data_IF_868634798680
#
_entry.id   IF_868634798680
#
_cell.length_a   1.000
_cell.length_b   1.000
_cell.length_c   1.000
_cell.angle_alpha   90.00
_cell.angle_beta   90.00
_cell.angle_gamma   90.00
#
_symmetry.space_group_name_H-M   'P 1'
#
loop_
_entity.id
_entity.type
_entity.pdbx_description
1 polymer ?
#
# COMPACT_ATOMS: atom_id res chain seq x y z
N UNK A 1 -7.61 -16.95 -22.08
CA UNK A 1 -6.55 -16.55 -21.25
C UNK A 1 -6.27 -15.31 -20.99
N UNK A 2 -6.86 -14.94 -20.15
CA UNK A 2 -6.06 -13.04 -19.70
C UNK A 2 -4.91 -13.15 -19.22
N UNK A 3 -3.80 -12.81 -20.47
CA UNK A 3 -2.52 -12.29 -20.20
C UNK A 3 -2.80 -10.69 -19.55
N UNK A 4 -2.24 -11.20 -18.12
CA UNK A 4 -1.64 -9.89 -17.07
C UNK A 4 -0.21 -9.65 -17.52
N UNK A 5 -0.04 -8.23 -17.28
CA UNK A 5 0.76 -7.67 -17.46
C UNK A 5 1.24 -7.37 -15.95
N UNK A 6 3.22 -7.71 -15.82
CA UNK A 6 3.70 -7.75 -14.36
C UNK A 6 5.00 -6.55 -14.53
N UNK A 7 4.84 -5.39 -13.87
CA UNK A 7 5.72 -4.58 -13.67
C UNK A 7 6.59 -4.39 -12.10
N UNK A 8 7.99 -4.36 -12.28
CA UNK A 8 9.23 -5.24 -11.25
C UNK A 8 9.53 -3.51 -11.04
N UNK A 9 9.50 -3.00 -9.93
CA UNK A 9 9.68 -1.75 -9.24
C UNK A 9 11.05 -1.87 -8.88
N UNK A 10 12.40 -1.36 -8.95
CA UNK A 10 13.68 -1.41 -8.53
C UNK A 10 14.22 -0.03 -8.73
N UNK A 11 15.39 0.12 -8.31
CA UNK A 11 15.95 1.42 -8.09
C UNK A 11 16.26 2.18 -7.05
N UNK A 12 14.67 2.52 -6.24
CA UNK A 12 14.71 3.63 -5.70
C UNK A 12 14.41 2.61 -4.26
N UNK A 13 14.23 3.83 -3.15
CA UNK A 13 14.11 3.64 -2.05
C UNK A 13 12.49 3.48 -1.16
N UNK A 14 12.47 2.48 -0.01
CA UNK A 14 10.99 2.27 0.62
C UNK A 14 11.36 3.72 1.88
N UNK A 15 10.44 4.32 1.62
CA UNK A 15 9.79 5.30 2.63
C UNK A 15 8.57 4.15 3.63
N UNK A 16 8.96 3.93 4.99
CA UNK A 16 8.82 3.02 6.07
C UNK A 16 7.91 3.81 7.03
N UNK A 17 7.76 5.18 7.40
CA UNK A 17 7.09 5.83 8.31
C UNK A 17 6.33 6.99 7.37
N UNK A 18 5.60 7.57 7.89
CA UNK A 18 4.08 7.06 8.98
C UNK A 18 3.56 5.82 7.86
N UNK A 19 3.34 5.09 6.50
CA UNK A 19 3.22 3.91 6.33
C UNK A 19 4.22 3.84 4.73
N UNK A 20 3.95 2.63 4.97
CA UNK A 20 5.32 1.85 3.64
C UNK A 20 4.74 2.83 2.34
N UNK A 21 5.80 3.47 1.82
CA UNK A 21 5.51 3.80 0.19
C UNK A 21 6.60 3.69 -0.69
N UNK A 22 6.77 3.49 -1.75
CA UNK A 22 7.69 3.46 -2.66
C UNK A 22 7.78 4.45 -3.04
N UNK A 23 8.85 5.05 -3.94
CA UNK A 23 9.44 6.27 -4.51
C UNK A 23 9.54 6.04 -5.63
N UNK A 24 9.46 6.97 -6.70
CA UNK A 24 9.58 6.77 -8.07
C UNK A 24 10.91 6.13 -8.68
N UNK A 25 10.88 4.35 -8.85
CA UNK A 25 11.72 3.60 -9.17
C UNK A 25 12.05 3.66 -10.59
N UNK A 26 13.13 2.87 -11.26
CA UNK A 26 12.83 2.43 -12.50
C UNK A 26 11.79 1.12 -12.48
N UNK A 27 11.35 0.63 -13.64
CA UNK A 27 10.49 -0.17 -13.97
C UNK A 27 10.80 -1.41 -15.11
N UNK A 28 10.93 -2.29 -14.81
CA UNK A 28 11.02 -3.82 -15.81
C UNK A 28 9.84 -4.02 -15.70
N UNK A 29 9.10 -4.77 -17.15
CA UNK A 29 8.12 -4.75 -18.12
C UNK A 29 7.89 -6.35 -18.75
N UNK A 30 7.40 -7.37 -18.04
CA UNK A 30 6.92 -8.61 -18.17
C UNK A 30 5.62 -8.32 -19.00
N UNK A 31 5.59 -8.63 -20.78
CA UNK A 31 4.59 -8.69 -21.44
C UNK A 31 3.99 -9.80 -21.15
N UNK A 32 2.63 -9.81 -20.57
CA UNK A 32 1.20 -10.84 -20.28
C UNK A 32 1.74 -11.91 -20.34
N UNK A 33 1.20 -12.34 -19.09
CA UNK A 33 2.48 -13.88 -18.32
C UNK A 33 0.64 -14.42 -18.10
N UNK A 34 0.72 -16.08 -18.60
CA UNK A 34 -0.56 -16.52 -17.95
C UNK A 34 -0.37 -16.22 -16.23
N UNK A 35 -1.25 -15.88 -15.43
CA UNK A 35 -1.18 -15.87 -14.18
C UNK A 35 -1.15 -17.54 -13.61
N UNK A 36 -1.61 -18.34 -14.25
CA UNK A 36 -1.62 -19.66 -13.67
C UNK A 36 -0.40 -20.50 -13.63
N UNK A 37 0.81 -19.93 -14.62
CA UNK A 37 1.95 -20.50 -14.80
C UNK A 37 2.73 -19.64 -13.90
N UNK A 38 2.16 -18.17 -13.59
CA UNK A 38 3.33 -17.72 -12.29
C UNK A 38 3.17 -18.20 -10.84
N UNK A 39 5.03 -18.35 -10.70
CA UNK A 39 5.13 -19.44 -9.46
C UNK A 39 5.92 -18.12 -8.51
N UNK A 40 6.33 -18.32 -6.88
CA UNK A 40 6.94 -17.90 -6.35
C UNK A 40 8.37 -17.22 -7.06
N UNK A 41 9.13 -18.22 -7.56
CA UNK A 41 10.33 -18.47 -7.85
C UNK A 41 10.32 -17.66 -9.31
N UNK A 42 9.72 -18.22 -10.28
CA UNK A 42 9.85 -17.07 -11.54
C UNK A 42 9.78 -15.52 -11.23
N UNK A 43 8.54 -14.73 -10.10
CA UNK A 43 8.71 -13.30 -9.63
C UNK A 43 9.84 -13.14 -8.75
N UNK A 44 10.97 -13.77 -8.22
CA UNK A 44 12.13 -14.19 -7.51
C UNK A 44 13.34 -13.71 -8.48
N UNK A 45 12.94 -14.54 -9.61
CA UNK A 45 14.40 -14.70 -10.87
C UNK A 45 13.88 -13.43 -11.36
N UNK A 46 12.49 -12.80 -11.63
CA UNK A 46 12.60 -11.52 -12.02
C UNK A 46 13.34 -10.38 -11.72
N UNK A 47 13.54 -10.26 -10.28
CA UNK A 47 14.58 -9.52 -10.03
C UNK A 47 15.80 -9.73 -10.42
N UNK A 48 16.52 -11.14 -9.60
CA UNK A 48 17.78 -11.32 -9.50
C UNK A 48 18.48 -11.44 -11.13
N UNK A 49 18.01 -12.49 -12.19
CA UNK A 49 18.26 -12.73 -13.61
C UNK A 49 18.17 -11.22 -14.91
N UNK A 50 16.77 -10.38 -14.40
CA UNK A 50 17.10 -9.62 -14.94
C UNK A 50 17.58 -7.62 -14.64
N UNK A 51 17.64 -7.86 -13.10
CA UNK A 51 17.78 -6.70 -12.50
C UNK A 51 18.94 -6.53 -11.41
N UNK A 52 19.60 -7.63 -11.41
CA UNK A 52 20.89 -7.87 -10.98
C UNK A 52 20.77 -7.81 -9.26
N UNK A 53 19.96 -8.53 -8.98
CA UNK A 53 19.36 -8.51 -7.45
C UNK A 53 20.41 -9.76 -7.24
N UNK A 54 21.33 -9.45 -6.01
CA UNK A 54 22.01 -10.61 -5.60
C UNK A 54 21.29 -11.56 -5.17
N UNK A 55 20.17 -11.58 -4.13
CA UNK A 55 18.66 -12.03 -3.51
C UNK A 55 17.40 -11.29 -3.66
N UNK A 56 16.24 -11.57 -3.24
CA UNK A 56 15.23 -11.46 -2.96
C UNK A 56 15.04 -11.54 -1.26
N UNK A 57 15.28 -10.45 -0.51
CA UNK A 57 14.37 -10.48 0.68
C UNK A 57 12.95 -10.86 0.87
N UNK A 58 12.12 -9.40 0.42
CA UNK A 58 11.35 -9.72 0.05
C UNK A 58 10.17 -9.31 -1.20
N UNK A 59 8.58 -9.91 -1.45
CA UNK A 59 8.71 -9.90 -2.66
C UNK A 59 7.65 -9.31 -2.32
N UNK A 60 7.10 -7.85 -2.58
CA UNK A 60 6.12 -6.82 -1.76
C UNK A 60 4.76 -6.67 -3.41
N UNK A 61 3.85 -6.46 -3.15
CA UNK A 61 2.51 -6.08 -4.30
C UNK A 61 1.99 -5.05 -4.23
N UNK A 62 1.64 -4.13 -4.76
CA UNK A 62 0.67 -3.39 -4.31
C UNK A 62 -1.01 -3.44 -5.05
N UNK A 63 -1.50 -3.64 -3.99
CA UNK A 63 -3.13 -3.97 -4.41
C UNK A 63 -3.94 -2.93 -4.78
N UNK A 64 -5.09 -3.15 -5.26
CA UNK A 64 -5.83 -1.90 -6.49
C UNK A 64 -6.33 -0.84 -5.43
N UNK A 65 -6.43 -1.33 -3.83
CA UNK A 65 -6.52 -0.59 -3.09
C UNK A 65 -5.07 0.81 -2.90
N UNK A 66 -4.36 0.43 -3.28
CA UNK A 66 -2.80 1.04 -2.85
C UNK A 66 -2.09 0.69 -1.48
N UNK A 67 -2.54 -0.06 -0.94
CA UNK A 67 -1.77 -0.68 0.33
C UNK A 67 -1.07 -2.42 -0.32
N UNK A 68 0.34 -2.08 -0.04
CA UNK A 68 1.08 -3.36 -0.07
C UNK A 68 1.24 -4.64 0.77
N UNK A 69 1.08 -5.19 0.35
CA UNK A 69 1.04 -7.05 0.80
C UNK A 69 2.70 -7.12 0.70
N UNK A 70 2.91 -8.35 1.14
CA UNK A 70 3.74 -9.14 0.74
C UNK A 70 3.31 -10.92 0.30
N UNK A 71 4.21 -11.34 -0.24
CA UNK A 71 4.10 -12.06 -1.16
C UNK A 71 5.04 -13.44 -0.65
N UNK A 72 4.75 -14.19 0.15
CA UNK A 72 5.15 -15.10 0.67
C UNK A 72 5.15 -16.92 0.26
N UNK A 73 5.82 -17.16 -0.91
CA UNK A 73 6.17 -18.58 -1.55
C UNK A 73 4.82 -18.50 -2.89
N UNK A 74 4.25 -19.87 -2.98
CA UNK A 74 3.93 -20.33 -4.24
C UNK A 74 2.29 -19.64 -3.13
N UNK A 75 2.27 -20.44 -2.32
CA UNK A 75 0.36 -20.10 -1.66
C UNK A 75 0.24 -18.20 -1.70
N UNK A 76 1.11 -17.36 -1.70
CA UNK A 76 0.97 -16.23 -1.70
C UNK A 76 0.47 -15.59 -3.19
N UNK A 77 1.34 -16.71 -3.88
CA UNK A 77 0.88 -16.18 -5.35
C UNK A 77 -0.22 -16.84 -5.54
N UNK A 78 -0.67 -18.07 -4.80
CA UNK A 78 -1.87 -18.78 -5.41
C UNK A 78 -2.87 -17.47 -5.07
N UNK A 79 -2.38 -16.87 -4.44
CA UNK A 79 -3.79 -16.10 -3.32
C UNK A 79 -3.78 -15.01 -4.09
N UNK A 80 -2.85 -14.17 -5.08
CA UNK A 80 -2.39 -13.16 -5.94
C UNK A 80 -3.24 -13.57 -6.67
N UNK A 81 -3.03 -15.11 -7.51
CA UNK A 81 -3.86 -15.25 -8.86
C UNK A 81 -5.25 -15.48 -8.42
N UNK A 82 -5.80 -15.53 -7.68
CA UNK A 82 -7.10 -15.73 -6.96
C UNK A 82 -8.42 -14.55 -7.19
N UNK A 83 -7.42 -13.34 -7.23
CA UNK A 83 -7.79 -11.98 -7.68
C UNK A 83 -7.99 -11.25 -9.45
N UNK A 84 -6.93 -12.60 -9.84
CA UNK A 84 -6.85 -12.47 -11.23
C UNK A 84 -8.05 -12.24 -11.75
N UNK A 85 -8.48 -12.01 -13.46
CA UNK A 85 -10.23 -12.04 -14.23
C UNK A 85 -10.78 -10.69 -13.29
N UNK A 86 -10.72 -10.34 -12.37
CA UNK A 86 -11.63 -9.11 -11.42
C UNK A 86 -11.41 -8.09 -11.34
N UNK A 87 -10.48 -7.92 -10.88
CA UNK A 87 -9.65 -6.51 -10.42
C UNK A 87 -8.38 -5.71 -11.10
N UNK A 88 -7.28 -7.11 -10.82
CA UNK A 88 -6.21 -6.96 -11.56
C UNK A 88 -6.08 -6.86 -13.04
N UNK A 89 -5.79 -5.69 -13.62
CA UNK A 89 -5.53 -5.20 -15.13
C UNK A 89 -3.86 -5.05 -15.38
N UNK A 90 -3.20 -5.00 -14.26
CA UNK A 90 -1.46 -5.03 -13.95
C UNK A 90 -1.24 -5.90 -12.84
N UNK A 91 -0.05 -6.06 -12.70
CA UNK A 91 0.62 -6.35 -11.25
C UNK A 91 1.81 -5.39 -11.23
N UNK A 92 1.51 -4.73 -9.90
CA UNK A 92 2.86 -4.29 -9.70
C UNK A 92 3.25 -4.23 -8.38
N UNK A 93 4.73 -5.08 -8.76
CA UNK A 93 5.62 -5.75 -7.76
C UNK A 93 6.69 -4.60 -7.16
N UNK A 94 7.44 -5.49 -6.28
CA UNK A 94 8.19 -4.63 -5.67
C UNK A 94 9.18 -5.53 -4.62
N UNK A 95 10.87 -5.06 -4.27
CA UNK A 95 11.61 -6.09 -3.94
C UNK A 95 12.40 -5.28 -3.08
N UNK A 96 12.66 -5.95 -1.65
CA UNK A 96 13.71 -5.42 -1.16
C UNK A 96 14.85 -6.61 -1.28
N UNK A 97 16.29 -5.74 -1.33
CA UNK A 97 17.52 -7.29 -2.00
C UNK A 97 17.85 -7.29 -0.35
N UNK A 98 18.70 -8.86 -0.59
CA UNK A 98 19.20 -9.25 0.38
C UNK A 98 20.15 -8.57 1.10
N UNK A 99 19.95 -7.64 2.35
CA UNK A 99 20.95 -6.68 2.97
C UNK A 99 19.80 -5.67 3.25
N UNK A 100 19.28 -5.82 2.85
CA UNK A 100 17.84 -4.64 2.79
C UNK A 100 17.19 -4.52 4.13
N UNK A 101 16.81 -3.67 4.61
CA UNK A 101 15.50 -3.58 5.65
C UNK A 101 14.80 -3.90 5.67
N UNK A 102 13.87 -5.05 6.18
CA UNK A 102 12.14 -5.31 5.52
C UNK A 102 11.35 -4.28 5.70
N UNK A 103 10.16 -4.22 5.14
CA UNK A 103 9.08 -3.53 4.78
C UNK A 103 8.30 -3.91 5.45
N UNK A 104 7.57 -3.34 6.78
CA UNK A 104 6.48 -3.64 7.17
C UNK A 104 5.21 -3.53 6.71
N UNK A 105 5.11 -4.84 6.14
CA UNK A 105 3.69 -5.34 5.53
C UNK A 105 3.00 -6.45 5.63
N UNK A 106 1.95 -5.98 5.66
CA UNK A 106 1.32 -7.78 6.56
C UNK A 106 1.31 -8.72 4.98
N UNK A 107 1.48 -9.93 5.30
CA UNK A 107 1.09 -11.02 4.41
C UNK A 107 -0.01 -11.04 3.66
N UNK A 108 -0.35 -10.99 2.13
CA UNK A 108 -1.20 -11.57 1.29
C UNK A 108 -2.24 -12.75 2.04
N UNK A 109 -1.64 -13.05 2.25
CA UNK A 109 -2.58 -14.99 2.45
C UNK A 109 -3.42 -14.46 3.74
N UNK A 110 -2.90 -13.40 4.77
CA UNK A 110 -3.45 -13.19 6.08
C UNK A 110 -5.04 -12.46 6.05
N UNK A 111 -5.00 -11.69 4.89
CA UNK A 111 -6.23 -11.29 4.44
C UNK A 111 -7.20 -11.54 3.66
N UNK A 112 -8.76 -11.24 3.88
CA UNK A 112 -10.16 -11.65 3.70
C UNK A 112 -9.99 -10.83 2.22
N UNK A 113 -10.12 -11.49 1.17
CA UNK A 113 -10.55 -10.56 -0.16
C UNK A 113 -10.84 -9.45 -0.34
N UNK A 114 -11.75 -8.99 0.47
CA UNK A 114 -12.30 -7.90 0.45
C UNK A 114 -11.71 -6.60 0.98
N UNK A 115 -10.31 -6.91 1.86
CA UNK A 115 -9.44 -5.90 1.94
C UNK A 115 -8.35 -5.52 1.04
N UNK A 116 -8.33 -6.14 0.26
CA UNK A 116 -7.71 -6.07 -1.38
C UNK A 116 -8.72 -5.60 -2.23
N UNK A 117 -9.67 -5.52 -2.06
CA UNK A 117 -10.45 -4.76 -2.68
C UNK A 117 -11.45 -3.74 -2.73
N UNK A 118 -11.77 -3.53 -1.00
CA UNK A 118 -12.40 -2.73 -0.55
C UNK A 118 -11.76 -1.06 -0.96
N UNK A 119 -12.47 -0.53 -1.76
CA UNK A 119 -11.88 1.10 -2.17
C UNK A 119 -11.40 1.90 -0.62
N UNK A 120 -10.43 2.63 -0.49
CA UNK A 120 -9.95 3.47 0.59
C UNK A 120 -11.81 4.54 0.27
N UNK A 121 -12.41 4.02 1.18
CA UNK A 121 -13.21 5.05 2.39
C UNK A 121 -12.02 6.29 3.15
N UNK A 122 -12.26 6.82 2.31
CA UNK A 122 -11.63 8.54 2.96
C UNK A 122 -12.68 8.32 4.15
N UNK A 123 -13.10 8.14 4.96
CA UNK A 123 -13.75 8.41 6.15
C UNK A 123 -12.96 9.93 5.94
N UNK A 124 -13.68 10.72 5.51
CA UNK A 124 -13.20 12.51 6.09
C UNK A 124 -13.44 12.70 7.29
N UNK A 125 -12.57 12.96 8.34
CA UNK A 125 -12.93 13.21 9.55
C UNK A 125 -13.31 14.46 9.42
N UNK A 126 -15.00 14.60 8.91
CA UNK A 126 -15.62 15.81 9.26
C UNK A 126 -15.80 15.85 10.80
N UNK A 127 -15.13 16.06 11.56
CA UNK A 127 -15.69 16.76 12.91
C UNK A 127 -16.52 17.76 12.97
N UNK A 128 -17.54 17.56 12.49
CA UNK A 128 -18.55 18.54 12.85
C UNK A 128 -19.46 18.33 14.17
N UNK A 129 -19.00 18.41 15.05
CA UNK A 129 -19.73 19.55 16.30
C UNK A 129 -21.25 18.89 16.42
N UNK A 130 -21.02 18.30 17.80
CA UNK A 130 -22.36 18.55 18.93
C UNK A 130 -22.10 17.53 19.80
N UNK A 131 -21.81 18.40 21.05
CA UNK A 131 -23.00 18.69 22.37
C UNK A 131 -22.77 17.63 23.30
N UNK A 132 -22.43 17.88 24.02
CA UNK A 132 -22.17 17.03 25.69
C UNK A 132 -22.54 18.23 27.05
N UNK A 133 -23.39 18.33 27.62
CA UNK A 133 -23.81 18.97 28.64
C UNK A 133 -22.86 18.33 29.94
N UNK A 134 -22.45 19.38 30.51
CA UNK A 134 -21.75 19.79 31.67
C UNK A 134 -22.17 20.61 32.55
N UNK A 135 -23.46 21.01 33.16
CA UNK A 135 -23.71 21.77 34.35
C UNK A 135 -22.88 22.42 35.10
N UNK A 136 -22.44 23.78 35.16
CA UNK A 136 -23.08 24.40 36.15
C UNK A 136 -21.32 25.48 36.74
N UNK A 137 -21.20 26.67 36.17
CA UNK A 137 -21.35 27.46 37.32
C UNK A 137 -22.07 29.19 36.29
N UNK A 138 -22.77 29.99 36.91
CA UNK A 138 -23.27 31.23 36.43
C UNK A 138 -22.12 32.37 36.77
N UNK A 139 -21.57 32.92 35.54
CA UNK A 139 -21.11 34.24 35.73
C UNK A 139 -21.50 35.09 34.12
N UNK A 140 -23.11 35.79 34.72
CA UNK A 140 -23.14 36.37 33.86
C UNK A 140 -22.64 37.83 33.82
N UNK A 141 -21.87 38.32 33.03
CA UNK A 141 -21.57 40.03 33.12
C UNK A 141 -21.37 40.27 31.58
N UNK A 142 -21.57 41.25 31.46
CA UNK A 142 -22.13 42.10 30.06
C UNK A 142 -20.58 43.38 30.15
N UNK A 143 -19.87 43.13 29.79
CA UNK A 143 -19.41 44.34 28.86
C UNK A 143 -18.73 44.51 27.66
N UNK A 144 -19.44 45.18 26.83
CA UNK A 144 -18.92 45.50 25.22
C UNK A 144 -18.14 46.65 25.57
N UNK A 145 -16.47 47.11 25.40
CA UNK A 145 -16.24 48.21 25.04
C UNK A 145 -14.70 47.93 23.62
N UNK A 146 -15.19 48.14 22.60
CA UNK A 146 -13.63 49.01 21.58
C UNK A 146 -13.03 49.36 22.33
N UNK A 147 -12.23 49.96 21.46
CA UNK A 147 -11.31 50.83 21.12
C UNK A 147 -9.79 50.82 21.65
N UNK A 148 -8.84 50.87 20.25
CA UNK A 148 -7.63 51.44 20.60
C UNK A 148 -6.09 51.20 20.13
N UNK A 149 -5.54 50.70 19.56
CA UNK A 149 -4.88 51.31 19.03
C UNK A 149 -3.43 51.91 20.06
N UNK A 150 -2.35 50.92 20.20
CA UNK A 150 -1.03 52.04 20.28
C UNK A 150 0.17 50.86 19.71
N UNK A 151 0.69 50.55 18.32
CA UNK A 151 1.66 52.04 18.35
C UNK A 151 3.43 51.01 18.65
#
# INVERSE_FOLDING_TARGET
MVEVPIYFHHGDKWLTSPEPHYDKGWVHYWKGYDPNLISFINLVNGYTDKLGFVGVQELIVLAPTGKYFEIIGDEGVRTLTSFFSTYYKSIHLFATEDCELSVDVPDIVMHDGLFLLSPIVNEGIHCSESEDDNSCSDYDTDELENFVTKK
#
